data_IF_347012711794
#
_entry.id   IF_347012711794
#
_cell.length_a   1.000
_cell.length_b   1.000
_cell.length_c   1.000
_cell.angle_alpha   90.00
_cell.angle_beta   90.00
_cell.angle_gamma   90.00
#
_symmetry.space_group_name_H-M   'P 1'
#
loop_
_entity.id
_entity.type
_entity.pdbx_description
1 polymer ?
#
# COMPACT_ATOMS: atom_id res chain seq x y z
N UNK A 1 -49.63 -4.66 -10.36
CA UNK A 1 -48.49 -4.92 -10.50
C UNK A 1 -47.76 -4.23 -11.22
N UNK A 2 -47.62 -3.56 -12.18
CA UNK A 2 -47.07 -3.07 -12.76
C UNK A 2 -45.99 -1.73 -11.89
N UNK A 3 -47.21 -1.33 -11.41
CA UNK A 3 -46.64 0.17 -10.57
C UNK A 3 -45.95 -0.12 -9.19
N UNK A 4 -45.87 -1.46 -8.58
CA UNK A 4 -44.86 -2.00 -7.43
C UNK A 4 -43.56 -1.99 -7.81
N UNK A 5 -43.79 -2.43 -9.63
CA UNK A 5 -42.11 -2.52 -9.89
C UNK A 5 -41.43 -1.50 -10.57
N UNK A 6 -42.26 -0.36 -10.37
CA UNK A 6 -42.05 0.86 -11.02
C UNK A 6 -41.40 1.49 -9.92
N UNK A 7 -41.86 1.61 -8.89
CA UNK A 7 -41.17 2.35 -7.68
C UNK A 7 -40.54 1.45 -6.83
N UNK A 8 -40.26 0.27 -6.95
CA UNK A 8 -39.43 -0.64 -6.98
C UNK A 8 -38.03 -0.33 -7.45
N UNK A 9 -37.94 -0.08 -8.49
CA UNK A 9 -36.93 0.17 -9.48
C UNK A 9 -36.41 1.45 -9.06
N UNK A 10 -37.54 2.50 -9.12
CA UNK A 10 -37.09 3.77 -8.78
C UNK A 10 -36.37 4.01 -7.45
N UNK A 11 -36.40 3.39 -6.12
CA UNK A 11 -35.44 3.00 -4.63
C UNK A 11 -34.70 2.44 -5.05
N UNK A 12 -34.35 1.87 -6.15
CA UNK A 12 -32.78 1.33 -6.46
C UNK A 12 -31.73 2.08 -6.65
N UNK A 13 -32.62 3.05 -7.52
CA UNK A 13 -31.55 3.88 -8.09
C UNK A 13 -30.89 4.71 -7.61
N UNK A 14 -30.96 5.35 -6.28
CA UNK A 14 -30.65 6.33 -5.63
C UNK A 14 -28.96 5.00 -4.85
N UNK A 15 -29.47 3.76 -4.19
CA UNK A 15 -28.65 2.94 -3.51
C UNK A 15 -27.18 2.72 -4.68
N UNK A 16 -27.78 2.21 -5.84
CA UNK A 16 -26.54 2.05 -7.00
C UNK A 16 -25.79 3.01 -7.17
N UNK A 17 -26.40 4.73 -7.33
CA UNK A 17 -25.52 5.63 -7.86
C UNK A 17 -24.57 5.26 -6.32
N UNK A 18 -24.49 5.37 -5.41
CA UNK A 18 -23.54 5.61 -4.05
C UNK A 18 -22.90 4.59 -4.36
N UNK A 19 -23.68 3.36 -4.32
CA UNK A 19 -22.54 2.05 -4.43
C UNK A 19 -21.11 2.19 -5.03
N UNK A 20 -21.86 3.03 -6.75
CA UNK A 20 -20.61 3.39 -7.56
C UNK A 20 -20.08 4.63 -7.49
N UNK A 21 -20.58 5.10 -6.76
CA UNK A 21 -19.62 6.62 -5.99
C UNK A 21 -18.98 6.33 -5.27
N UNK A 22 -19.06 5.42 -4.11
CA UNK A 22 -18.28 5.07 -2.81
C UNK A 22 -17.41 4.32 -3.24
N UNK A 23 -17.41 3.40 -4.78
CA UNK A 23 -16.74 2.22 -4.71
C UNK A 23 -15.39 2.22 -4.15
N UNK A 24 -14.78 3.48 -4.89
CA UNK A 24 -13.36 3.63 -5.40
C UNK A 24 -13.04 4.54 -3.90
N UNK A 25 -13.71 5.03 -2.77
CA UNK A 25 -13.12 5.69 -1.92
C UNK A 25 -13.37 4.76 -0.32
N UNK A 26 -13.99 3.91 -0.53
CA UNK A 26 -14.13 3.04 0.89
C UNK A 26 -13.36 1.75 0.18
N UNK A 27 -12.21 1.37 1.39
CA UNK A 27 -11.44 0.56 1.45
C UNK A 27 -12.49 -0.59 2.06
N UNK A 28 -12.51 -1.87 1.33
CA UNK A 28 -13.53 -2.82 1.42
C UNK A 28 -12.54 -3.97 2.02
N UNK A 29 -11.21 -3.51 2.11
CA UNK A 29 -10.41 -4.55 2.77
C UNK A 29 -10.11 -4.28 4.08
N UNK A 30 -10.07 -5.70 4.54
CA UNK A 30 -10.03 -5.85 6.00
C UNK A 30 -8.37 -4.82 6.73
N UNK A 31 -8.64 -3.88 8.05
CA UNK A 31 -7.50 -3.33 8.08
C UNK A 31 -5.93 -4.22 8.30
N UNK A 32 -4.91 -3.24 8.04
CA UNK A 32 -4.25 -4.24 8.16
C UNK A 32 -3.60 -4.69 9.32
N UNK A 33 -3.42 -5.52 9.76
CA UNK A 33 -2.95 -5.68 11.28
C UNK A 33 -2.00 -4.47 12.20
N UNK A 34 -2.35 -4.39 13.07
CA UNK A 34 -1.32 -3.82 13.91
C UNK A 34 0.63 -3.95 14.40
N UNK A 35 0.45 -5.76 14.03
CA UNK A 35 1.46 -6.70 14.19
C UNK A 35 2.45 -6.19 12.80
N UNK A 36 1.64 -5.99 11.77
CA UNK A 36 2.24 -5.35 10.44
C UNK A 36 2.34 -3.72 9.82
N UNK A 37 2.29 -3.26 10.81
CA UNK A 37 2.68 -2.01 10.37
C UNK A 37 3.64 -1.34 11.32
N UNK A 38 4.63 0.15 10.85
CA UNK A 38 5.57 0.64 11.43
C UNK A 38 5.68 1.96 11.32
N UNK A 39 5.43 2.68 11.86
CA UNK A 39 5.82 3.92 12.18
C UNK A 39 7.35 4.72 11.37
N UNK A 40 7.49 5.79 11.09
CA UNK A 40 8.88 6.30 10.59
C UNK A 40 9.98 6.15 11.82
N UNK A 41 9.36 6.49 12.86
CA UNK A 41 10.12 6.72 14.28
C UNK A 41 10.25 5.19 14.57
N UNK A 42 9.79 4.19 14.83
CA UNK A 42 10.13 2.54 14.51
C UNK A 42 10.80 2.23 13.67
N UNK A 43 10.90 2.63 12.50
CA UNK A 43 11.69 2.01 11.55
C UNK A 43 13.12 2.47 11.38
N UNK A 44 12.88 3.58 11.58
CA UNK A 44 14.70 4.29 11.81
C UNK A 44 15.33 3.86 13.12
N UNK A 45 14.80 3.14 13.88
CA UNK A 45 15.44 2.55 15.08
C UNK A 45 15.99 1.19 14.64
N UNK A 46 15.95 0.84 13.21
CA UNK A 46 16.64 -0.48 12.72
C UNK A 46 17.98 -0.55 12.19
N UNK A 47 18.11 0.91 11.95
CA UNK A 47 19.63 1.46 11.30
C UNK A 47 20.00 0.52 10.25
N UNK A 48 20.24 0.56 9.36
CA UNK A 48 20.69 -0.20 8.13
C UNK A 48 20.14 -1.65 7.91
N UNK A 49 19.44 -2.16 8.97
CA UNK A 49 18.72 -3.20 8.64
C UNK A 49 17.15 -3.18 8.13
N UNK A 50 17.12 -2.38 7.74
CA UNK A 50 15.20 -2.06 7.18
C UNK A 50 15.73 -1.71 5.68
N UNK A 51 15.04 -2.44 4.85
CA UNK A 51 14.75 -1.73 3.09
C UNK A 51 13.72 -1.02 3.03
N UNK A 52 13.95 -0.17 2.79
CA UNK A 52 12.63 1.02 2.41
C UNK A 52 12.04 0.57 0.78
N UNK A 53 10.69 0.23 0.73
CA UNK A 53 9.97 -0.42 -0.48
C UNK A 53 9.07 0.64 -1.27
N UNK A 54 9.53 1.45 -2.23
CA UNK A 54 8.38 2.35 -2.55
C UNK A 54 7.75 1.39 -3.67
N UNK A 55 5.83 1.93 -3.20
CA UNK A 55 4.82 1.18 -3.89
C UNK A 55 4.24 1.94 -4.95
N UNK A 56 4.48 2.87 -5.06
CA UNK A 56 4.34 4.28 -5.40
C UNK A 56 4.59 4.16 -7.33
N UNK A 57 3.56 4.74 -7.86
CA UNK A 57 4.27 4.81 -9.06
C UNK A 57 5.89 5.28 -9.41
N UNK A 58 6.18 4.70 -10.81
CA UNK A 58 7.71 5.60 -11.34
C UNK A 58 7.87 6.25 -11.55
N UNK A 59 6.86 7.58 -11.84
CA UNK A 59 7.08 8.75 -11.64
C UNK A 59 6.90 9.53 -10.78
N UNK A 60 6.07 9.17 -9.54
CA UNK A 60 6.40 9.47 -7.80
C UNK A 60 7.82 9.48 -7.56
N UNK A 61 8.10 7.91 -7.54
CA UNK A 61 9.52 7.45 -6.87
C UNK A 61 10.39 8.53 -7.34
N UNK A 62 10.46 8.98 -8.41
CA UNK A 62 11.65 9.66 -9.95
C UNK A 62 11.74 11.24 -9.13
N UNK A 63 10.51 11.59 -9.12
CA UNK A 63 10.16 13.01 -8.10
C UNK A 63 11.04 13.22 -6.90
N UNK A 64 10.37 12.48 -5.99
CA UNK A 64 11.20 11.95 -4.57
C UNK A 64 11.04 10.86 -3.93
N UNK A 65 11.67 10.62 -3.32
CA UNK A 65 11.70 9.11 -2.39
C UNK A 65 12.60 8.68 -1.00
N UNK A 66 12.14 7.74 -0.38
CA UNK A 66 13.13 8.14 1.01
C UNK A 66 14.17 7.53 0.59
N UNK A 67 15.44 8.29 1.11
CA UNK A 67 16.87 7.85 0.92
C UNK A 67 17.12 6.25 0.60
N UNK A 68 17.90 5.89 -0.55
CA UNK A 68 18.24 4.37 -0.55
C UNK A 68 16.46 3.23 -0.92
N UNK A 69 15.53 3.87 -0.91
CA UNK A 69 14.60 3.41 -1.28
C UNK A 69 14.50 2.42 -2.68
N UNK A 70 14.03 1.16 -2.77
CA UNK A 70 14.24 0.40 -3.99
C UNK A 70 12.81 0.93 -4.58
N UNK A 71 12.18 0.95 -5.72
CA UNK A 71 10.59 0.70 -6.36
C UNK A 71 10.35 -0.73 -6.75
N UNK A 72 9.10 -1.08 -6.20
CA UNK A 72 8.04 -1.82 -6.26
C UNK A 72 7.10 -1.94 -6.06
N UNK A 73 6.68 -1.31 -7.44
CA UNK A 73 4.90 -1.07 -7.86
C UNK A 73 4.56 -2.73 -8.41
N UNK A 74 3.10 -2.75 -8.64
CA UNK A 74 2.14 -3.36 -9.37
C UNK A 74 2.19 -3.67 -10.28
N UNK A 75 2.48 -2.37 -11.47
CA UNK A 75 2.58 -2.36 -12.76
C UNK A 75 3.84 -3.01 -13.00
N UNK A 76 4.94 -2.69 -12.70
CA UNK A 76 6.15 -3.99 -13.01
C UNK A 76 6.65 -4.76 -12.28
N UNK A 77 5.56 -5.31 -10.96
CA UNK A 77 6.39 -6.11 -10.32
C UNK A 77 7.19 -7.17 -10.59
N UNK A 78 6.75 -8.20 -11.46
CA UNK A 78 7.75 -9.15 -12.66
C UNK A 78 8.85 -8.54 -13.18
N UNK A 79 9.77 -7.50 -12.99
CA UNK A 79 10.59 -6.66 -13.79
C UNK A 79 11.06 -6.35 -12.14
N UNK A 80 10.66 -6.01 -11.26
CA UNK A 80 11.09 -4.80 -10.13
C UNK A 80 11.36 -6.19 -9.38
N UNK A 81 10.61 -7.10 -8.96
CA UNK A 81 10.89 -8.08 -8.14
C UNK A 81 12.10 -8.69 -7.69
N UNK A 82 12.46 -9.19 -8.89
CA UNK A 82 13.74 -9.80 -9.30
C UNK A 82 15.01 -8.47 -8.88
N UNK A 83 15.12 -7.76 -9.20
CA UNK A 83 16.26 -6.09 -8.39
C UNK A 83 16.04 -6.30 -6.99
N UNK A 84 15.08 -6.39 -6.88
CA UNK A 84 14.19 -6.19 -4.98
C UNK A 84 15.36 -7.16 -4.26
N UNK A 85 15.02 -8.53 -5.11
CA UNK A 85 15.39 -9.53 -4.38
C UNK A 85 17.24 -9.65 -4.64
N UNK A 86 18.01 -9.40 -5.04
CA UNK A 86 19.01 -9.00 -5.26
C UNK A 86 19.87 -8.03 -4.13
N UNK A 87 18.51 -7.20 -3.74
CA UNK A 87 19.35 -6.56 -3.17
C UNK A 87 18.89 -6.44 -1.44
N UNK A 88 17.82 -7.94 -1.14
CA UNK A 88 17.18 -8.12 0.13
C UNK A 88 18.47 -9.37 0.69
N UNK A 89 18.14 -9.09 1.53
CA UNK A 89 18.61 -10.23 2.62
C UNK A 89 17.59 -10.31 4.04
N UNK A 90 17.71 -11.88 4.36
CA UNK A 90 16.74 -12.72 5.41
C UNK A 90 17.07 -12.04 6.62
N UNK A 91 18.13 -10.84 7.08
CA UNK A 91 18.42 -10.30 8.06
C UNK A 91 17.89 -8.81 8.39
N UNK A 92 17.34 -8.37 6.96
CA UNK A 92 16.13 -7.12 7.00
C UNK A 92 15.32 -7.11 6.84
N UNK A 93 14.55 -6.21 7.52
CA UNK A 93 13.15 -5.88 7.56
C UNK A 93 12.67 -4.80 6.17
N UNK A 94 11.38 -5.31 5.86
CA UNK A 94 11.40 -4.68 4.74
C UNK A 94 9.94 -3.98 5.07
N UNK A 95 10.44 -2.48 4.38
CA UNK A 95 9.51 -1.65 5.31
C UNK A 95 8.42 -1.10 3.81
N UNK A 96 7.31 -1.00 3.50
CA UNK A 96 6.65 -0.54 2.12
C UNK A 96 5.93 0.45 2.27
N UNK A 97 5.48 1.41 1.52
CA UNK A 97 5.07 2.66 1.91
C UNK A 97 4.55 3.08 0.30
N UNK A 98 3.59 3.82 0.50
CA UNK A 98 3.26 4.40 -0.94
C UNK A 98 2.37 5.92 -0.16
N UNK A 99 1.52 6.81 -1.12
CA UNK A 99 1.62 7.77 -0.92
C UNK A 99 1.14 8.34 0.11
N UNK A 100 -0.04 7.74 0.62
CA UNK A 100 -0.94 8.00 2.18
C UNK A 100 -1.46 7.00 2.66
N UNK A 101 -1.97 6.98 3.80
CA UNK A 101 -2.43 6.26 4.87
C UNK A 101 -3.62 5.06 4.12
N UNK A 102 -4.37 5.93 3.51
CA UNK A 102 -5.73 4.85 2.37
C UNK A 102 -5.30 4.65 1.14
N UNK A 103 -3.79 4.23 0.92
CA UNK A 103 -3.45 3.44 -0.43
C UNK A 103 -3.35 2.31 -0.26
N UNK A 104 -4.10 1.71 -1.04
CA UNK A 104 -3.50 0.16 -1.21
C UNK A 104 -2.34 -0.45 -1.70
N UNK A 105 -1.91 0.46 -2.26
CA UNK A 105 -0.47 0.02 -2.90
C UNK A 105 0.40 -0.99 -2.50
N UNK A 106 0.73 -0.18 -0.80
CA UNK A 106 1.99 -0.74 -0.32
C UNK A 106 1.21 -1.84 0.60
N UNK A 107 -0.01 -1.83 0.84
CA UNK A 107 -1.05 -3.17 1.59
C UNK A 107 -0.65 -4.67 0.40
N UNK A 108 -0.99 -4.02 -0.76
CA UNK A 108 -0.89 -5.21 -1.83
C UNK A 108 0.94 -6.01 -2.10
N UNK A 109 1.55 -4.80 -1.96
CA UNK A 109 3.29 -4.81 -2.23
C UNK A 109 3.88 -6.12 -1.17
N UNK A 110 3.16 -5.53 -0.11
CA UNK A 110 3.61 -6.53 1.61
C UNK A 110 2.78 -7.67 1.42
N UNK A 111 1.74 -7.72 0.70
CA UNK A 111 1.13 -9.28 1.01
C UNK A 111 1.40 -10.19 -0.01
N UNK A 112 1.88 -9.88 -1.54
CA UNK A 112 2.77 -10.53 -2.19
C UNK A 112 4.39 -10.36 -2.17
N UNK A 113 5.14 -9.74 -1.26
CA UNK A 113 6.24 -10.21 -1.14
C UNK A 113 6.23 -11.36 0.07
N UNK A 114 5.34 -11.39 1.02
CA UNK A 114 4.98 -12.45 1.87
C UNK A 114 4.46 -13.76 1.46
N UNK A 115 3.64 -13.98 0.87
CA UNK A 115 2.78 -14.72 0.06
C UNK A 115 3.83 -15.53 -1.45
N UNK A 116 4.06 -14.62 -2.04
CA UNK A 116 4.90 -15.03 -3.30
C UNK A 116 6.69 -14.82 -3.07
N UNK A 117 7.20 -14.41 -2.49
CA UNK A 117 8.57 -14.33 -2.25
C UNK A 117 9.07 -14.72 -0.76
N UNK A 118 7.45 -15.09 0.32
CA UNK A 118 7.64 -15.48 1.02
C UNK A 118 8.70 -15.13 2.31
N UNK A 119 8.85 -13.62 2.37
CA UNK A 119 9.44 -12.88 3.14
C UNK A 119 8.64 -12.63 4.21
N UNK A 120 9.13 -12.98 5.67
CA UNK A 120 8.52 -12.97 6.71
C UNK A 120 8.72 -11.40 7.83
N UNK A 121 9.51 -10.79 7.80
CA UNK A 121 9.60 -9.34 8.49
C UNK A 121 9.37 -8.02 7.26
N UNK A 122 8.07 -8.02 6.81
CA UNK A 122 7.23 -7.17 5.77
C UNK A 122 6.31 -6.42 6.77
N UNK A 123 6.60 -5.06 6.51
CA UNK A 123 5.76 -4.42 7.35
C UNK A 123 5.51 -2.97 6.07
N UNK A 124 4.27 -2.50 6.62
CA UNK A 124 4.15 -1.25 5.96
C UNK A 124 3.97 0.10 7.03
N UNK A 125 4.34 0.82 6.31
CA UNK A 125 4.33 2.16 6.94
C UNK A 125 3.26 3.15 7.08
N UNK A 126 3.13 3.38 8.27
CA UNK A 126 1.78 3.94 8.40
C UNK A 126 1.56 5.42 8.10
N UNK A 127 0.84 6.17 7.71
CA UNK A 127 1.05 7.53 6.81
C UNK A 127 1.20 6.88 5.56
N UNK A 128 2.11 6.22 5.32
CA UNK A 128 2.98 6.41 3.87
C UNK A 128 3.96 7.94 4.04
N UNK A 129 4.24 8.19 2.54
CA UNK A 129 5.09 8.85 2.02
C UNK A 129 4.90 10.43 2.83
N UNK A 130 3.32 10.46 3.07
CA UNK A 130 3.19 11.81 3.63
C UNK A 130 3.73 12.29 5.55
N UNK A 131 4.02 11.12 5.76
CA UNK A 131 4.22 11.14 7.18
C UNK A 131 5.61 11.21 7.58
N UNK A 132 6.65 10.35 6.11
CA UNK A 132 7.77 10.37 6.10
C UNK A 132 7.82 11.92 5.54
N UNK A 133 7.79 12.55 5.09
CA UNK A 133 7.65 13.96 4.54
C UNK A 133 7.49 15.20 6.37
N UNK A 134 6.99 14.71 6.98
CA UNK A 134 6.27 15.34 8.07
C UNK A 134 7.36 15.06 9.36
N UNK A 135 8.16 13.97 8.65
CA UNK A 135 9.26 13.19 9.88
C UNK A 135 10.42 13.88 9.38
N UNK A 136 10.76 14.74 8.35
CA UNK A 136 11.73 15.21 7.53
C UNK A 136 12.21 16.40 8.33
N UNK A 137 11.35 17.14 8.59
CA UNK A 137 11.46 18.57 9.41
C UNK A 137 11.86 18.49 10.76
#
# INVERSE_FOLDING_TARGET
MRQALILAALALLPGIGQAIYFRDKVSWQSPIPASEMVTVAQARTWDGNAIWVDARPDAEFERDHVPDAVPLNEDRWNELLPQFLVTWSPEKRVVVYCSSQSCNASREVARRLRGEAQLKDVFVLQGGWEEWLKSRK
#
